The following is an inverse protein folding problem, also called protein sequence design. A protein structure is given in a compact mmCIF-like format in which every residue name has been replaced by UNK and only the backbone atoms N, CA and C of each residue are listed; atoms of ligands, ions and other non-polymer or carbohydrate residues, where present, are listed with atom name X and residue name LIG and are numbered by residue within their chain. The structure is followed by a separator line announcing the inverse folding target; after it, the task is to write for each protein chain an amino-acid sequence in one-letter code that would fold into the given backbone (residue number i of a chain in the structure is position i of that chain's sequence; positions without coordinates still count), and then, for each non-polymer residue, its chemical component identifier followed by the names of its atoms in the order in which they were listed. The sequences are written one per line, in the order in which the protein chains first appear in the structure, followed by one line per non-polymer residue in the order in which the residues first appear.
data_IF_980821885540
#
_entry.id   IF_980821885540
#
_cell.length_a   1.000
_cell.length_b   1.000
_cell.length_c   1.000
_cell.angle_alpha   90.00
_cell.angle_beta   90.00
_cell.angle_gamma   90.00
#
_symmetry.space_group_name_H-M   'P 1'
#
loop_
_entity.id
_entity.type
_entity.pdbx_description
1 polymer ?
#
# COMPACT_ATOMS: atom_id res chain seq x y z
N UNK A 1 -15.63 -24.20 20.45
CA UNK A 1 -14.31 -23.82 21.12
C UNK A 1 -13.37 -24.54 20.49
N UNK A 2 -12.62 -24.40 19.24
CA UNK A 2 -12.01 -25.29 18.46
C UNK A 2 -11.40 -24.58 17.36
N UNK A 3 -10.25 -24.08 16.91
CA UNK A 3 -9.06 -24.02 15.60
C UNK A 3 -9.62 -22.89 15.08
N UNK A 4 -9.44 -21.98 15.52
CA UNK A 4 -9.14 -20.36 14.52
C UNK A 4 -7.64 -19.50 15.64
N UNK A 5 -6.81 -20.14 15.63
CA UNK A 5 -5.19 -19.54 16.01
C UNK A 5 -4.09 -20.15 15.89
N UNK A 6 -4.28 -20.17 14.42
CA UNK A 6 -3.05 -21.02 13.74
C UNK A 6 -2.84 -20.05 12.16
N UNK A 7 -2.63 -19.60 11.95
CA UNK A 7 -1.85 -18.53 10.81
C UNK A 7 -1.49 -17.29 10.98
N UNK A 8 -0.72 -17.16 12.48
CA UNK A 8 0.26 -15.65 11.97
C UNK A 8 1.74 -16.05 12.35
N UNK A 9 2.06 -16.69 10.85
CA UNK A 9 3.51 -16.78 10.56
C UNK A 9 3.39 -16.89 8.96
N UNK A 10 4.63 -16.04 8.27
CA UNK A 10 5.15 -15.82 6.83
C UNK A 10 4.49 -14.38 6.76
N UNK A 11 5.28 -13.70 6.38
CA UNK A 11 6.15 -13.33 5.39
C UNK A 11 6.74 -11.32 5.67
N UNK A 12 7.98 -11.98 6.48
CA UNK A 12 8.79 -10.76 6.62
C UNK A 12 9.50 -10.37 5.26
N UNK A 13 8.98 -9.90 4.30
CA UNK A 13 9.38 -9.44 2.81
C UNK A 13 11.25 -9.22 3.00
N UNK A 14 11.74 -10.25 2.66
CA UNK A 14 12.94 -10.18 2.61
C UNK A 14 13.37 -9.04 1.27
N UNK A 15 14.29 -8.20 1.75
CA UNK A 15 14.78 -6.81 0.84
C UNK A 15 16.01 -7.86 0.18
N UNK A 16 15.93 -8.28 -0.57
CA UNK A 16 16.89 -8.31 -1.36
C UNK A 16 18.41 -7.19 -1.27
N UNK A 17 19.09 -6.98 -0.22
CA UNK A 17 20.18 -6.25 -0.58
C UNK A 17 21.06 -5.90 -1.83
N UNK A 18 20.50 -4.35 -2.01
CA UNK A 18 21.17 -4.52 -3.78
C UNK A 18 23.03 -4.55 -3.06
N UNK A 19 23.67 -5.37 -3.55
CA UNK A 19 25.39 -5.34 -3.39
C UNK A 19 25.50 -4.25 -4.53
N UNK A 20 25.56 -3.20 -3.94
CA UNK A 20 26.74 -2.00 -4.67
C UNK A 20 27.87 -2.48 -4.95
N UNK A 21 28.39 -3.00 -5.71
CA UNK A 21 29.87 -3.84 -6.02
C UNK A 21 30.66 -2.67 -6.99
N UNK A 22 30.68 -1.54 -6.28
CA UNK A 22 31.71 -0.49 -7.36
C UNK A 22 33.17 -0.93 -7.20
N UNK A 23 33.74 -1.54 -8.30
CA UNK A 23 35.00 -1.79 -8.49
C UNK A 23 35.78 -0.32 -8.94
N UNK A 24 36.58 0.24 -7.71
CA UNK A 24 36.99 1.37 -8.10
C UNK A 24 38.65 0.95 -8.47
N UNK A 25 39.09 1.02 -9.89
CA UNK A 25 40.00 0.41 -10.38
C UNK A 25 41.30 2.13 -10.07
N UNK A 26 41.77 2.16 -9.66
CA UNK A 26 42.74 3.11 -9.10
C UNK A 26 43.69 2.75 -10.13
N UNK A 27 44.23 3.59 -10.95
CA UNK A 27 45.21 3.66 -11.78
C UNK A 27 46.28 4.39 -11.41
N UNK A 28 47.36 4.02 -11.10
CA UNK A 28 48.63 4.32 -10.35
C UNK A 28 49.20 4.65 -11.72
N UNK A 29 49.54 6.37 -11.67
CA UNK A 29 50.84 6.69 -12.91
C UNK A 29 52.23 6.65 -12.12
N UNK A 30 52.70 5.41 -12.50
CA UNK A 30 54.36 5.79 -12.90
C UNK A 30 54.74 5.91 -14.06
N UNK A 31 55.55 6.92 -13.91
CA UNK A 31 56.87 7.81 -14.56
C UNK A 31 57.58 7.12 -15.63
N UNK A 32 57.78 6.55 -16.85
CA UNK A 32 58.41 6.56 -17.58
C UNK A 32 59.33 7.36 -18.66
N UNK A 33 60.19 8.13 -18.80
CA UNK A 33 60.43 9.34 -20.04
C UNK A 33 61.86 8.01 -20.58
N UNK A 34 61.68 8.02 -22.05
CA UNK A 34 62.30 7.63 -23.34
C UNK A 34 62.06 8.29 -24.43
N UNK A 35 62.69 9.30 -25.10
CA UNK A 35 62.45 10.11 -26.73
C UNK A 35 62.34 8.90 -27.69
N UNK A 36 61.56 8.72 -28.38
CA UNK A 36 61.23 7.98 -29.54
C UNK A 36 60.58 8.55 -31.13
N UNK A 37 61.52 8.03 -32.05
CA UNK A 37 60.49 8.76 -32.92
C UNK A 37 59.20 8.64 -33.48
N UNK A 38 58.35 9.26 -33.80
CA UNK A 38 56.94 9.08 -34.14
C UNK A 38 56.59 7.92 -34.45
N UNK A 39 56.25 7.00 -33.87
CA UNK A 39 56.03 5.15 -34.87
C UNK A 39 54.72 5.60 -35.34
N UNK A 40 54.19 5.26 -36.62
CA UNK A 40 53.01 5.09 -36.93
C UNK A 40 52.07 3.73 -36.62
N UNK A 41 52.24 3.00 -36.21
CA UNK A 41 52.20 1.89 -35.61
C UNK A 41 51.94 1.41 -34.06
N UNK A 42 52.49 2.50 -33.03
CA UNK A 42 51.93 3.10 -32.10
C UNK A 42 50.80 3.74 -31.96
N UNK A 43 50.56 4.60 -33.02
CA UNK A 43 49.40 5.40 -32.82
C UNK A 43 48.26 4.47 -33.29
N UNK A 44 48.30 3.76 -34.55
CA UNK A 44 47.64 2.71 -34.98
C UNK A 44 47.26 1.79 -33.39
N UNK A 45 47.67 1.42 -32.66
CA UNK A 45 47.71 0.46 -31.81
C UNK A 45 46.56 1.09 -30.50
N UNK A 46 46.83 2.72 -30.54
CA UNK A 46 46.80 3.80 -29.37
C UNK A 46 44.78 3.72 -30.56
N UNK A 47 44.31 3.84 -31.45
CA UNK A 47 43.29 3.94 -32.20
C UNK A 47 42.64 2.71 -32.04
N UNK A 48 42.99 1.88 -32.18
CA UNK A 48 42.68 0.52 -31.80
C UNK A 48 41.75 0.33 -30.29
N UNK A 49 43.20 0.35 -29.08
CA UNK A 49 42.24 0.94 -28.17
C UNK A 49 41.49 1.89 -27.56
N UNK A 50 41.54 2.96 -28.27
CA UNK A 50 40.18 3.77 -28.17
C UNK A 50 39.10 3.13 -28.75
N UNK A 51 39.19 2.90 -29.95
CA UNK A 51 37.93 1.86 -30.59
C UNK A 51 37.19 1.02 -29.62
N UNK A 52 38.08 -0.08 -28.71
CA UNK A 52 37.83 -1.13 -28.41
C UNK A 52 37.42 -0.57 -26.68
N UNK A 53 37.66 0.88 -26.42
CA UNK A 53 37.37 1.80 -24.98
C UNK A 53 35.70 1.91 -25.33
N UNK A 54 35.46 2.71 -26.57
CA UNK A 54 33.88 3.39 -27.39
C UNK A 54 33.18 2.56 -27.03
N UNK A 55 33.27 1.02 -27.68
CA UNK A 55 32.76 -0.10 -27.92
C UNK A 55 31.95 -0.62 -26.05
N UNK A 56 32.81 -0.78 -25.37
CA UNK A 56 32.83 -1.07 -24.04
C UNK A 56 32.02 -0.17 -23.36
N UNK A 57 32.29 1.09 -23.53
CA UNK A 57 31.16 2.10 -22.76
C UNK A 57 29.67 2.15 -23.37
N UNK A 58 29.79 2.00 -24.90
CA UNK A 58 28.50 1.34 -25.72
C UNK A 58 27.46 0.23 -24.90
N UNK A 59 28.44 -0.78 -24.97
CA UNK A 59 27.90 -1.69 -24.29
C UNK A 59 27.49 -1.60 -22.72
N UNK A 60 28.23 -0.74 -22.41
CA UNK A 60 28.06 -0.60 -20.72
C UNK A 60 26.40 0.74 -21.16
N UNK A 61 26.45 1.50 -21.33
CA UNK A 61 25.04 2.27 -21.81
C UNK A 61 23.90 1.49 -22.37
N UNK A 62 24.25 0.84 -23.11
CA UNK A 62 23.35 -0.05 -23.34
C UNK A 62 22.65 -0.69 -22.29
N UNK A 63 23.43 -2.16 -21.44
CA UNK A 63 23.14 -2.28 -19.93
C UNK A 63 22.66 -1.68 -19.01
N UNK A 64 22.94 -0.27 -18.84
CA UNK A 64 22.24 0.72 -17.92
C UNK A 64 20.61 1.16 -18.61
N UNK A 65 21.11 1.09 -19.63
CA UNK A 65 19.45 1.73 -20.65
C UNK A 65 18.47 0.27 -20.41
N UNK A 66 18.67 -1.03 -20.61
CA UNK A 66 17.82 -2.11 -20.23
C UNK A 66 17.61 -2.47 -18.71
N UNK A 67 18.77 -2.12 -17.98
CA UNK A 67 18.73 -1.70 -16.52
C UNK A 67 17.52 -0.61 -15.93
N UNK A 68 17.79 0.57 -16.23
CA UNK A 68 16.77 1.38 -16.42
C UNK A 68 14.80 1.27 -17.09
N UNK A 69 14.81 0.52 -17.64
CA UNK A 69 13.26 0.11 -18.23
C UNK A 69 13.06 -0.71 -17.44
N UNK A 70 13.90 -1.98 -17.32
CA UNK A 70 13.39 -3.07 -15.89
C UNK A 70 12.82 -2.54 -14.79
N UNK A 71 14.17 -1.23 -14.21
CA UNK A 71 13.41 -0.48 -13.02
C UNK A 71 12.20 0.00 -13.01
N UNK A 72 11.84 0.96 -14.12
CA UNK A 72 10.47 1.77 -14.31
C UNK A 72 9.68 0.66 -14.29
N UNK A 73 9.68 -0.59 -15.16
CA UNK A 73 8.44 -1.43 -15.27
C UNK A 73 8.14 -2.27 -14.00
N UNK A 74 9.64 -2.32 -12.92
CA UNK A 74 9.07 -2.92 -11.65
C UNK A 74 8.58 -1.77 -10.51
N UNK A 75 8.34 -0.62 -10.83
CA UNK A 75 7.57 0.59 -10.27
C UNK A 75 6.71 0.96 -10.53
N UNK A 76 6.07 0.59 -12.00
CA UNK A 76 4.87 0.92 -12.42
C UNK A 76 4.37 -0.19 -12.06
N UNK A 77 4.18 -1.68 -11.98
CA UNK A 77 4.13 -2.43 -11.33
C UNK A 77 3.98 -2.43 -9.80
N UNK A 78 4.75 -1.87 -9.47
CA UNK A 78 4.37 -1.63 -7.87
C UNK A 78 3.03 -0.57 -7.61
N UNK A 79 3.33 0.42 -8.51
CA UNK A 79 2.39 1.55 -8.56
C UNK A 79 1.13 1.01 -8.71
N UNK A 80 0.64 0.46 -9.49
CA UNK A 80 -0.57 -0.42 -10.12
C UNK A 80 -0.86 -1.04 -9.23
N UNK A 81 -0.25 -2.44 -8.34
CA UNK A 81 -0.25 -3.00 -7.51
C UNK A 81 -0.72 -1.80 -6.17
N UNK A 82 -0.07 -0.55 -5.55
CA UNK A 82 -0.42 -0.27 -4.81
C UNK A 82 -2.10 0.26 -5.17
N UNK A 83 -2.30 0.70 -6.30
CA UNK A 83 -3.36 1.20 -6.39
C UNK A 83 -4.64 0.14 -6.46
N UNK A 84 -4.71 -1.02 -7.14
CA UNK A 84 -5.51 -1.99 -6.75
C UNK A 84 -5.67 -2.41 -5.20
N UNK A 85 -4.73 -2.16 -4.58
CA UNK A 85 -5.02 -2.29 -3.14
C UNK A 85 -5.47 -1.59 -2.26
N UNK A 86 -5.74 0.06 -3.14
CA UNK A 86 -6.29 1.02 -2.58
C UNK A 86 -8.00 0.97 -2.88
N UNK A 87 -7.80 0.50 -4.17
CA UNK A 87 -9.04 0.20 -4.38
C UNK A 87 -10.15 -0.97 -3.54
N UNK A 88 -9.69 -2.06 -3.48
CA UNK A 88 -9.73 -3.33 -2.16
C UNK A 88 -10.26 -2.62 -1.42
N UNK A 89 -9.25 -1.80 -0.77
CA UNK A 89 -9.43 -1.38 0.66
C UNK A 89 -10.39 -0.62 0.68
N UNK A 90 -10.75 0.26 -0.25
CA UNK A 90 -11.50 1.41 -0.03
C UNK A 90 -13.24 0.89 -0.19
N UNK A 91 -13.03 -0.38 -0.96
CA UNK A 91 -14.66 -1.13 -0.95
C UNK A 91 -14.75 -1.89 0.04
N UNK A 92 -13.66 -1.97 0.75
CA UNK A 92 -13.47 -2.94 2.27
C UNK A 92 -14.23 -1.72 3.15
N UNK A 93 -13.69 -0.57 3.11
CA UNK A 93 -14.18 0.35 4.00
C UNK A 93 -15.53 0.81 3.61
N UNK A 94 -15.48 0.54 2.95
CA UNK A 94 -17.67 0.74 2.48
C UNK A 94 -18.26 -0.11 2.57
N UNK A 95 -17.90 -1.42 2.65
CA UNK A 95 -19.24 -2.30 2.84
C UNK A 95 -19.05 -2.83 4.45
N UNK A 96 -17.74 -2.23 5.21
CA UNK A 96 -17.53 -2.16 6.68
C UNK A 96 -18.63 -0.95 7.25
N UNK A 97 -18.46 0.41 6.58
CA UNK A 97 -20.18 1.20 6.70
C UNK A 97 -20.86 0.87 6.91
N UNK A 98 -21.36 0.09 5.70
CA UNK A 98 -22.89 -0.07 5.25
C UNK A 98 -22.96 -1.30 6.60
N UNK A 99 -22.08 -2.03 6.90
CA UNK A 99 -22.34 -3.08 8.21
C UNK A 99 -22.56 -3.01 8.92
N UNK A 100 -21.90 -1.29 9.79
CA UNK A 100 -21.97 -0.24 10.90
C UNK A 100 -23.83 -0.47 10.89
N UNK A 101 -24.34 0.89 9.60
CA UNK A 101 -25.37 1.50 9.55
C UNK A 101 -26.42 0.38 10.12
N UNK A 102 -26.63 -0.80 8.90
CA UNK A 102 -27.21 -2.22 9.34
C UNK A 102 -27.23 -2.37 10.79
N UNK A 103 -26.37 -2.48 11.66
CA UNK A 103 -26.09 -3.13 12.53
C UNK A 103 -26.28 -1.99 13.96
N UNK A 104 -26.49 -0.60 13.36
CA UNK A 104 -26.87 0.67 14.63
C UNK A 104 -28.88 0.22 14.20
N UNK A 105 -29.19 0.26 12.69
CA UNK A 105 -30.51 -0.04 12.72
C UNK A 105 -30.88 -1.09 13.68
N UNK A 106 -30.75 -2.26 13.44
CA UNK A 106 -30.90 -3.43 14.42
C UNK A 106 -31.15 -3.37 15.65
N UNK A 107 -29.86 -2.56 16.27
CA UNK A 107 -29.58 -1.88 18.09
C UNK A 107 -30.98 -1.20 18.01
N UNK A 108 -31.47 -0.29 17.21
CA UNK A 108 -32.51 0.71 16.95
C UNK A 108 -34.04 0.25 17.26
N UNK A 109 -33.93 -1.27 16.32
CA UNK A 109 -34.75 -1.50 16.17
C UNK A 109 -35.33 -2.41 17.96
N UNK A 110 -34.57 -3.51 18.10
CA UNK A 110 -33.98 -4.20 19.50
C UNK A 110 -34.75 -3.08 20.83
N UNK A 111 -34.07 -2.19 20.42
CA UNK A 111 -34.01 -0.89 21.43
C UNK A 111 -35.75 -0.34 21.80
N UNK A 112 -36.41 -0.06 20.70
CA UNK A 112 -37.66 0.18 20.30
C UNK A 112 -38.44 -0.89 20.69
N UNK A 113 -38.38 -2.64 20.97
CA UNK A 113 -38.87 -3.52 21.04
C UNK A 113 -38.73 -3.57 22.49
N UNK A 114 -37.77 -3.68 22.96
CA UNK A 114 -38.05 -3.60 25.00
C UNK A 114 -38.17 -2.53 25.28
N UNK A 115 -38.26 -1.42 24.73
CA UNK A 115 -39.77 -0.43 25.24
C UNK A 115 -41.10 -0.22 25.67
N UNK A 116 -41.01 -1.26 24.05
CA UNK A 116 -42.55 -1.42 24.00
C UNK A 116 -43.43 -2.87 24.85
N UNK A 117 -42.00 -4.06 25.08
CA UNK A 117 -42.07 -4.96 25.88
C UNK A 117 -42.23 -4.17 27.43
N UNK A 118 -41.14 -3.25 27.78
CA UNK A 118 -41.75 -2.89 28.85
C UNK A 118 -42.81 -1.90 29.01
N UNK A 119 -43.17 -1.30 28.63
CA UNK A 119 -44.72 -0.72 28.52
C UNK A 119 -46.09 -1.32 28.60
N UNK A 120 -45.73 -2.63 28.23
CA UNK A 120 -46.91 -3.54 28.28
C UNK A 120 -46.97 -4.62 29.76
N UNK A 121 -45.30 -4.49 30.02
CA UNK A 121 -45.26 -5.04 31.17
C UNK A 121 -45.69 -4.38 32.37
N UNK A 122 -45.17 -2.64 32.22
CA UNK A 122 -45.63 -1.91 33.10
C UNK A 122 -47.63 -1.87 33.30
N UNK A 123 -48.39 -1.96 32.29
CA UNK A 123 -49.69 -1.56 32.19
C UNK A 123 -50.41 -3.05 32.47
N UNK A 124 -49.86 -4.54 32.42
CA UNK A 124 -49.84 -5.51 33.28
C UNK A 124 -50.08 -5.24 35.05
N UNK A 125 -48.99 -4.73 35.19
CA UNK A 125 -48.57 -4.73 37.06
C UNK A 125 -49.37 -3.23 37.32
N UNK A 126 -49.69 -2.59 36.40
CA UNK A 126 -50.46 -1.71 37.18
C UNK A 126 -52.34 -2.16 37.07
N UNK A 127 -52.84 -3.19 35.98
CA UNK A 127 -54.04 -3.61 36.24
C UNK A 127 -53.80 -4.85 37.19
N UNK A 128 -52.95 -5.02 37.45
CA UNK A 128 -52.87 -5.87 38.72
C UNK A 128 -53.20 -4.87 39.86
N UNK A 129 -52.26 -4.08 40.18
CA UNK A 129 -51.91 -2.75 41.41
C UNK A 129 -54.06 -2.28 41.44
N UNK A 130 -54.18 -1.88 40.39
CA UNK A 130 -55.26 -0.93 40.80
C UNK A 130 -56.71 -2.41 40.89
N UNK A 131 -56.28 -3.53 40.70
CA UNK A 131 -57.04 -4.64 41.21
C UNK A 131 -58.22 -4.44 40.07
N UNK A 132 -58.47 -3.94 38.87
CA UNK A 132 -59.04 -4.14 37.62
C UNK A 132 -59.79 -5.63 37.48
N UNK A 133 -58.59 -6.40 37.34
CA UNK A 133 -58.53 -7.55 37.34
C UNK A 133 -59.25 -8.55 38.87
N UNK A 134 -58.96 -7.77 40.00
CA UNK A 134 -59.39 -8.64 40.91
C UNK A 134 -61.32 -7.82 41.55
N UNK A 135 -61.43 -6.97 41.00
CA UNK A 135 -62.48 -6.11 41.56
C UNK A 135 -63.89 -6.56 40.80
N UNK A 136 -63.34 -6.85 39.79
CA UNK A 136 -64.37 -7.47 38.70
C UNK A 136 -64.61 -8.99 39.50
N UNK A 137 -63.85 -9.52 39.04
CA UNK A 137 -63.66 -10.71 40.07
C UNK A 137 -64.21 -10.93 41.53
N UNK A 138 -63.91 -10.60 42.39
CA UNK A 138 -64.51 -10.18 43.55
C UNK A 138 -66.15 -9.81 43.78
N UNK A 139 -66.48 -8.64 42.58
CA UNK A 139 -67.81 -8.58 42.39
C UNK A 139 -68.54 -9.87 41.86
N UNK A 140 -68.07 -10.48 41.20
CA UNK A 140 -68.38 -11.94 40.67
C UNK A 140 -69.01 -12.97 41.83
N UNK A 141 -67.85 -13.04 42.53
CA UNK A 141 -67.59 -14.13 43.71
C UNK A 141 -69.11 -14.15 44.14
N UNK A 142 -69.91 -13.20 44.38
CA UNK A 142 -71.30 -13.02 45.14
C UNK A 142 -72.44 -13.98 44.14
N UNK A 143 -71.81 -14.77 43.34
CA UNK A 143 -72.91 -14.91 42.23
C UNK A 143 -72.07 -16.73 42.78
N UNK A 144 -72.57 -17.65 43.27
CA UNK A 144 -71.98 -18.82 43.66
C UNK A 144 -72.61 -20.08 42.62
N UNK A 145 -72.03 -20.30 41.53
CA UNK A 145 -72.23 -21.21 40.44
C UNK A 145 -71.02 -22.09 40.47
N UNK A 146 -70.79 -23.67 40.89
CA UNK A 146 -69.61 -24.35 40.30
C UNK A 146 -69.29 -24.49 38.95
N UNK A 147 -69.61 -23.60 37.67
CA UNK A 147 -69.26 -23.54 36.47
C UNK A 147 -68.34 -22.45 36.48
N UNK A 148 -69.16 -21.43 37.14
CA UNK A 148 -67.96 -20.03 37.19
C UNK A 148 -66.77 -20.43 38.20
N UNK A 149 -66.59 -21.04 38.82
CA UNK A 149 -65.59 -21.68 39.57
C UNK A 149 -64.19 -21.80 38.58
N UNK A 150 -64.96 -22.95 37.58
CA UNK A 150 -63.70 -23.92 36.82
C UNK A 150 -63.28 -22.91 35.98
N UNK A 151 -64.41 -21.69 35.15
CA UNK A 151 -63.92 -20.77 33.91
C UNK A 151 -63.43 -19.62 34.97
N UNK A 152 -63.21 -19.36 36.32
CA UNK A 152 -61.97 -18.62 36.62
C UNK A 152 -60.63 -19.10 37.02
N UNK A 153 -60.56 -20.45 37.50
CA UNK A 153 -59.55 -20.97 37.63
C UNK A 153 -58.60 -20.86 35.98
N UNK A 154 -59.56 -20.84 34.93
CA UNK A 154 -58.85 -20.81 33.91
C UNK A 154 -58.01 -19.78 33.32
N UNK A 155 -58.78 -18.47 33.48
CA UNK A 155 -58.52 -17.33 33.44
C UNK A 155 -57.45 -16.88 34.87
N UNK A 156 -57.43 -17.22 35.53
CA UNK A 156 -55.96 -16.52 36.38
C UNK A 156 -54.98 -17.55 35.59
N UNK A 157 -54.95 -18.93 35.63
CA UNK A 157 -54.39 -19.52 35.10
C UNK A 157 -53.43 -18.95 33.97
N UNK A 158 -54.41 -18.63 32.91
CA UNK A 158 -54.67 -17.72 31.66
C UNK A 158 -53.49 -16.01 31.44
N UNK A 159 -54.05 -15.33 32.90
CA UNK A 159 -53.87 -14.15 33.05
C UNK A 159 -52.08 -14.10 33.72
N UNK A 160 -51.76 -14.79 34.85
CA UNK A 160 -50.43 -15.75 35.29
C UNK A 160 -49.29 -16.11 34.50
N UNK A 161 -50.10 -17.09 33.21
CA UNK A 161 -49.50 -17.17 32.15
C UNK A 161 -48.72 -15.89 31.39
N UNK A 162 -49.78 -15.53 30.68
CA UNK A 162 -49.49 -14.10 30.15
C UNK A 162 -48.31 -12.92 30.90
N UNK A 163 -48.64 -12.95 32.02
CA UNK A 163 -47.81 -12.18 32.94
C UNK A 163 -46.00 -12.72 33.18
N UNK A 164 -46.32 -13.83 33.27
CA UNK A 164 -44.88 -14.65 32.52
C UNK A 164 -44.23 -14.33 31.56
N UNK A 165 -45.16 -14.83 30.75
CA UNK A 165 -44.73 -14.75 29.00
C UNK A 165 -44.42 -13.21 29.13
N UNK A 166 -44.96 -12.55 29.35
CA UNK A 166 -44.11 -11.10 29.27
C UNK A 166 -43.18 -10.80 29.72
N UNK A 167 -42.79 -10.86 30.87
CA UNK A 167 -41.52 -10.76 31.53
C UNK A 167 -40.64 -11.20 30.84
N UNK A 168 -40.37 -13.15 30.77
CA UNK A 168 -39.97 -13.72 29.98
C UNK A 168 -39.27 -12.97 28.85
N UNK A 169 -40.30 -12.59 27.59
CA UNK A 169 -39.88 -11.68 26.49
C UNK A 169 -39.37 -10.11 26.69
N UNK A 170 -39.55 -9.88 27.69
CA UNK A 170 -38.40 -8.71 28.54
C UNK A 170 -37.55 -8.73 28.25
N UNK A 171 -37.61 -10.07 28.98
CA UNK A 171 -35.60 -10.66 29.67
C UNK A 171 -35.08 -10.77 28.30
N UNK A 172 -35.70 -11.57 27.42
CA UNK A 172 -35.06 -12.08 25.87
C UNK A 172 -34.79 -11.09 25.55
N UNK A 173 -35.96 -9.91 25.21
CA UNK A 173 -35.28 -8.42 24.10
C UNK A 173 -34.16 -8.07 24.49
N UNK A 174 -34.02 -7.93 26.11
CA UNK A 174 -32.83 -7.00 26.97
C UNK A 174 -31.62 -7.99 26.53
N UNK A 175 -31.69 -8.97 26.39
CA UNK A 175 -30.41 -10.04 25.97
C UNK A 175 -30.13 -9.75 24.63
N UNK A 176 -30.95 -9.54 23.72
CA UNK A 176 -30.88 -9.76 22.09
C UNK A 176 -30.69 -8.31 22.03
N UNK A 177 -31.09 -7.23 22.38
CA UNK A 177 -30.08 -5.56 22.92
C UNK A 177 -28.92 -5.61 22.94
N UNK A 178 -28.21 -6.36 24.19
CA UNK A 178 -27.39 -6.41 24.95
C UNK A 178 -26.23 -7.03 23.44
N UNK A 179 -26.80 -8.09 22.72
CA UNK A 179 -25.72 -8.56 21.92
C UNK A 179 -25.57 -7.97 20.43
N UNK A 180 -27.29 -7.33 20.06
CA UNK A 180 -26.94 -6.07 18.82
C UNK A 180 -26.03 -4.96 19.23
N UNK A 181 -26.05 -4.26 20.45
CA UNK A 181 -25.14 -3.53 20.75
C UNK A 181 -23.43 -3.65 20.82
N UNK A 182 -22.82 -5.07 21.24
CA UNK A 182 -22.24 -5.37 21.04
C UNK A 182 -21.27 -5.68 19.63
N UNK A 183 -22.75 -6.26 18.58
CA UNK A 183 -22.26 -6.17 17.30
C UNK A 183 -22.31 -5.11 16.37
N UNK A 184 -22.82 -3.81 16.88
CA UNK A 184 -23.00 -2.43 16.03
C UNK A 184 -21.15 -2.05 17.08
N UNK A 185 -21.36 -2.41 18.20
CA UNK A 185 -19.90 -1.97 18.59
C UNK A 185 -18.53 -2.63 17.82
N UNK A 186 -18.60 -3.91 17.64
CA UNK A 186 -18.16 -4.91 17.01
C UNK A 186 -17.53 -4.27 15.17
N UNK A 187 -19.03 -3.63 14.55
CA UNK A 187 -18.92 -2.97 13.68
C UNK A 187 -18.49 -1.83 13.65
N UNK A 188 -18.76 -0.91 14.40
CA UNK A 188 -17.81 0.47 14.53
C UNK A 188 -16.46 0.17 14.54
N UNK A 189 -15.76 -0.75 15.60
CA UNK A 189 -14.29 -0.68 15.40
C UNK A 189 -13.75 -1.32 14.13
N UNK A 190 -14.46 -2.21 13.66
CA UNK A 190 -14.15 -3.10 12.21
C UNK A 190 -13.91 -1.79 11.02
N UNK A 191 -15.21 -0.99 10.92
CA UNK A 191 -14.85 0.60 10.34
C UNK A 191 -13.54 1.45 10.53
N UNK A 192 -13.65 1.34 11.67
CA UNK A 192 -12.31 2.40 12.11
C UNK A 192 -10.92 1.26 11.76
N UNK A 193 -11.05 0.15 11.55
CA UNK A 193 -9.84 -0.41 11.31
C UNK A 193 -9.41 -0.45 9.84
N UNK A 194 -10.58 -0.67 9.29
CA UNK A 194 -10.79 -0.36 7.59
C UNK A 194 -10.51 1.01 7.41
N UNK A 195 -10.59 2.21 7.91
CA UNK A 195 -10.64 3.24 6.94
C UNK A 195 -8.97 3.73 7.38
N UNK A 196 -8.37 3.10 8.51
CA UNK A 196 -6.76 3.15 9.22
C UNK A 196 -6.08 2.33 8.65
N UNK A 197 -6.46 0.92 7.33
CA UNK A 197 -5.96 0.48 6.63
C UNK A 197 -6.16 0.82 4.90
N UNK A 198 -7.14 1.64 4.60
CA UNK A 198 -7.17 2.44 3.48
C UNK A 198 -6.19 3.89 3.74
N UNK A 199 -6.27 4.62 4.59
CA UNK A 199 -5.64 5.63 4.98
C UNK A 199 -3.67 5.22 5.04
N UNK A 200 -3.27 3.69 5.52
CA UNK A 200 -2.01 3.35 4.81
C UNK A 200 -1.61 2.83 3.71
N UNK A 201 -2.96 2.48 3.09
CA UNK A 201 -2.25 2.15 1.79
C UNK A 201 -2.21 3.34 0.48
N UNK A 202 -3.13 4.18 1.38
CA UNK A 202 -3.04 5.51 0.59
C UNK A 202 -1.39 6.46 0.60
N UNK A 203 -0.93 6.15 1.53
CA UNK A 203 0.37 7.11 2.21
C UNK A 203 1.73 5.82 1.38
N UNK A 204 1.16 4.23 1.23
CA UNK A 204 2.03 3.57 0.27
C UNK A 204 2.17 4.23 -0.85
N UNK A 205 0.89 4.39 -1.53
CA UNK A 205 1.11 4.82 -3.01
C UNK A 205 1.53 6.19 -3.42
N UNK A 206 1.66 7.05 -2.16
CA UNK A 206 2.22 8.18 -2.33
C UNK A 206 3.73 8.17 -2.06
N UNK A 207 4.15 7.31 -1.47
CA UNK A 207 5.62 6.93 -1.29
C UNK A 207 6.15 6.34 -2.39
N UNK A 208 5.36 5.38 -3.40
CA UNK A 208 5.66 4.81 -4.29
C UNK A 208 6.46 5.79 -5.28
N UNK A 209 4.76 6.81 -5.38
CA UNK A 209 4.82 7.52 -6.28
C UNK A 209 6.43 8.53 -6.42
N UNK A 210 6.54 8.94 -5.64
CA UNK A 210 7.69 9.39 -4.63
C UNK A 210 9.00 9.34 -5.11
N UNK A 211 9.01 7.66 -4.93
CA UNK A 211 10.28 7.36 -5.21
C UNK A 211 10.30 7.01 -6.80
N UNK A 212 9.54 6.71 -7.69
CA UNK A 212 9.41 6.79 -8.97
C UNK A 212 10.03 8.63 -9.30
N UNK A 213 9.31 9.30 -8.65
CA UNK A 213 9.95 10.72 -9.04
C UNK A 213 11.15 10.65 -8.92
N UNK A 214 11.65 10.58 -7.87
CA UNK A 214 12.64 10.72 -7.95
C UNK A 214 14.16 9.52 -8.41
N UNK A 215 13.44 8.28 -8.92
CA UNK A 215 14.60 7.39 -9.74
C UNK A 215 14.39 8.45 -11.34
N UNK A 216 13.32 9.05 -11.57
CA UNK A 216 13.29 9.57 -13.38
C UNK A 216 14.04 11.16 -12.47
N UNK A 217 14.58 11.83 -11.94
CA UNK A 217 15.31 12.97 -11.60
C UNK A 217 16.48 11.95 -11.42
N UNK A 218 16.69 11.43 -10.80
CA UNK A 218 17.97 10.30 -10.95
C UNK A 218 18.86 9.93 -12.32
N UNK A 219 17.76 9.56 -13.03
CA UNK A 219 17.77 9.31 -15.01
C UNK A 219 18.40 10.04 -15.38
N UNK A 220 17.66 11.35 -15.12
CA UNK A 220 17.75 12.20 -15.84
C UNK A 220 19.19 12.91 -15.75
N UNK A 221 18.76 13.36 -14.18
CA UNK A 221 21.10 13.93 -14.09
C UNK A 221 22.03 13.31 -14.64
N UNK A 222 21.75 11.78 -14.43
CA UNK A 222 22.74 10.73 -15.13
C UNK A 222 22.89 11.16 -16.65
N UNK A 223 21.88 10.79 -17.40
CA UNK A 223 21.97 11.50 -18.73
C UNK A 223 22.06 12.70 -18.69
N UNK A 224 21.98 13.95 -17.75
CA UNK A 224 22.91 15.28 -18.40
C UNK A 224 24.27 15.02 -18.08
N UNK A 225 25.21 14.31 -17.12
CA UNK A 225 26.60 14.42 -16.78
C UNK A 225 26.95 13.59 -18.09
N UNK A 226 26.22 12.05 -18.22
CA UNK A 226 27.00 11.38 -19.23
C UNK A 226 27.16 11.92 -20.86
N UNK A 227 26.06 12.74 -21.08
CA UNK A 227 26.53 13.60 -22.34
C UNK A 227 27.01 14.78 -22.04
N UNK A 228 27.49 15.80 -21.22
CA UNK A 228 28.53 16.48 -20.91
C UNK A 228 29.79 16.05 -20.93
N UNK A 229 30.26 14.72 -20.43
CA UNK A 229 31.30 14.14 -20.35
C UNK A 229 31.32 13.45 -21.90
N UNK A 230 30.56 13.12 -22.70
CA UNK A 230 30.71 12.98 -23.86
C UNK A 230 30.89 14.27 -24.95
N UNK A 231 30.24 14.60 -24.99
CA UNK A 231 30.86 16.31 -25.59
C UNK A 231 31.90 16.88 -25.13
N UNK A 232 32.48 16.76 -24.36
CA UNK A 232 33.66 17.45 -23.82
C UNK A 232 34.34 16.15 -24.22
N UNK A 233 34.58 15.10 -24.29
CA UNK A 233 35.37 14.19 -24.73
C UNK A 233 35.79 14.33 -25.80
N UNK A 234 34.89 14.53 -26.78
CA UNK A 234 34.47 14.95 -28.47
C UNK A 234 35.23 15.96 -29.09
N UNK A 235 35.07 17.09 -27.95
CA UNK A 235 36.10 18.62 -28.29
C UNK A 235 37.59 18.26 -28.02
N UNK A 236 37.66 17.22 -27.38
CA UNK A 236 39.09 17.30 -26.89
C UNK A 236 39.67 16.40 -27.93
N UNK A 237 38.91 15.42 -28.62
CA UNK A 237 39.69 14.39 -28.93
C UNK A 237 39.90 15.56 -31.06
N UNK A 238 38.78 16.04 -31.19
CA UNK A 238 38.56 17.07 -32.04
C UNK A 238 40.07 17.83 -31.76
N UNK A 239 39.92 18.48 -30.47
CA UNK A 239 41.61 19.34 -30.65
C UNK A 239 42.76 18.28 -30.84
N UNK A 240 43.18 17.55 -30.35
CA UNK A 240 43.74 16.66 -30.11
C UNK A 240 44.66 16.12 -31.54
N UNK A 241 43.37 15.92 -32.65
CA UNK A 241 42.95 15.66 -34.11
C UNK A 241 43.65 16.53 -35.23
N UNK A 242 43.37 17.90 -34.62
CA UNK A 242 44.02 19.18 -35.10
C UNK A 242 45.39 19.78 -34.77
N UNK A 243 45.72 19.30 -33.79
CA UNK A 243 47.05 19.56 -33.04
C UNK A 243 48.24 18.36 -33.96
N UNK A 244 47.61 17.33 -34.25
CA UNK A 244 48.41 16.27 -34.66
C UNK A 244 48.78 16.50 -36.22
N UNK A 245 47.46 17.10 -36.71
CA UNK A 245 47.49 17.49 -38.31
C UNK A 245 48.17 18.83 -38.36
N UNK A 246 48.55 19.21 -37.99
CA UNK A 246 49.65 20.56 -37.90
C UNK A 246 50.56 20.19 -37.49
N UNK A 247 51.17 19.37 -36.13
CA UNK A 247 52.85 18.82 -36.18
C UNK A 247 52.87 18.24 -37.16
N UNK A 248 51.86 17.52 -37.72
CA UNK A 248 52.83 16.46 -38.99
C UNK A 248 52.72 17.18 -40.65
N UNK A 249 52.32 18.59 -40.53
CA UNK A 249 52.63 19.43 -41.70
C UNK A 249 53.65 20.24 -41.39
N UNK A 250 54.24 20.57 -39.87
CA UNK A 250 55.28 21.18 -39.75
C UNK A 250 56.79 20.37 -39.95
N UNK A 251 56.37 19.28 -39.83
CA UNK A 251 57.61 17.96 -39.52
C UNK A 251 57.47 17.79 -41.22
N UNK A 252 56.76 17.67 -41.73
CA UNK A 252 56.85 18.10 -43.11
C UNK A 252 57.59 19.26 -44.15
N UNK A 253 57.17 20.05 -43.20
CA UNK A 253 58.26 21.72 -44.00
C UNK A 253 58.86 21.45 -43.65
N UNK A 254 59.85 21.45 -42.54
CA UNK A 254 61.26 20.92 -41.85
C UNK A 254 62.13 20.62 -42.54
N UNK A 255 61.78 18.97 -42.85
CA UNK A 255 62.19 18.02 -43.57
C UNK A 255 62.40 18.25 -45.37
N UNK A 256 61.51 18.97 -45.66
CA UNK A 256 61.42 19.61 -47.20
C UNK A 256 62.66 20.69 -47.38
N UNK A 257 62.48 21.57 -45.75
CA UNK A 257 63.80 22.80 -45.62
C UNK A 257 64.93 22.14 -45.63
N UNK A 258 65.11 21.14 -44.66
CA UNK A 258 65.97 20.39 -44.29
C UNK A 258 67.14 19.70 -45.69
N UNK A 259 66.73 19.66 -46.68
CA UNK A 259 67.02 18.83 -47.81
C UNK A 259 67.45 19.95 -48.97
N UNK A 260 67.46 21.17 -48.54
CA UNK A 260 68.11 22.07 -49.80
C UNK A 260 69.17 22.45 -49.33
N UNK A 261 70.24 22.45 -48.22
CA UNK A 261 71.51 23.16 -48.06
C UNK A 261 72.57 21.90 -47.83
N UNK A 262 72.33 20.88 -48.62
CA UNK A 262 73.39 19.91 -49.21
C UNK A 262 74.06 19.86 -50.00
N UNK A 263 73.92 20.95 -51.15
CA UNK A 263 74.45 20.99 -52.36
C UNK A 263 75.20 22.28 -52.83
N UNK A 264 76.21 22.36 -52.26
CA UNK A 264 77.12 23.71 -53.14
C UNK A 264 78.65 23.22 -52.44
#
# INVERSE_FOLDING_TARGET
MSEALRAADLSVAHFPKIVSAVVIVGVAVSQVTVAAADDPAARRREVQTQRAQAAARLNVLRASQTQIQHALDELDRNVRSQQAAVGAASQAADAAAAALETARARESAAAAEVAALRDRAADVALDAYEGKSSSATFDALKTNNLADIARRHEYLSLAIGDSSQALDALRAARQDLLTRRRAAQRAKDQTAARQKDLQSRLAAVRLAQRQQQKFADDVENKVETTTAQSDQLARADSQLGAQIAASNAQSLSVSRSGNISLTT
#
